data_IF_464195786370
#
_entry.id   IF_464195786370
#
_cell.length_a   1.000
_cell.length_b   1.000
_cell.length_c   1.000
_cell.angle_alpha   90.00
_cell.angle_beta   90.00
_cell.angle_gamma   90.00
#
_symmetry.space_group_name_H-M   'P 1'
#
loop_
_entity.id
_entity.type
_entity.pdbx_description
1 polymer ?
#
# COMPACT_ATOMS: atom_id res chain seq x y z
N UNK A 1 9.82 -11.41 4.47
CA UNK A 1 10.87 -11.53 3.52
C UNK A 1 12.16 -11.48 3.92
N UNK A 2 13.04 -12.30 2.91
CA UNK A 2 15.05 -12.27 3.46
C UNK A 2 15.58 -11.51 2.65
N UNK A 3 16.42 -10.80 3.07
CA UNK A 3 17.02 -9.57 2.92
C UNK A 3 17.58 -9.62 1.90
N UNK A 4 17.94 -11.05 1.57
CA UNK A 4 18.80 -10.85 -0.45
C UNK A 4 17.75 -10.66 -1.12
N UNK A 5 16.27 -11.46 -0.79
CA UNK A 5 15.02 -11.70 -1.62
C UNK A 5 14.26 -10.03 -2.13
N UNK A 6 14.89 -9.30 -0.83
CA UNK A 6 14.17 -8.07 -0.82
C UNK A 6 14.95 -6.96 -1.59
N UNK A 7 16.40 -7.40 -1.19
CA UNK A 7 17.43 -6.55 -2.09
C UNK A 7 17.13 -6.21 -3.54
N UNK A 8 17.18 -8.26 -3.83
CA UNK A 8 16.71 -8.26 -5.61
C UNK A 8 15.69 -7.76 -6.35
N UNK A 9 14.08 -8.11 -5.23
CA UNK A 9 12.89 -7.21 -5.40
C UNK A 9 13.05 -6.13 -5.92
N UNK A 10 13.71 -4.95 -4.56
CA UNK A 10 13.71 -3.70 -5.23
C UNK A 10 14.90 -3.55 -6.68
N UNK A 11 16.08 -3.83 -6.76
CA UNK A 11 16.98 -3.79 -7.81
C UNK A 11 15.82 -4.11 -9.18
N UNK A 12 15.02 -5.14 -9.22
CA UNK A 12 14.68 -5.54 -10.51
C UNK A 12 13.27 -4.14 -10.31
N UNK A 13 12.87 -4.09 -9.57
CA UNK A 13 11.31 -2.65 -9.74
C UNK A 13 12.17 -1.62 -9.95
N UNK A 14 13.38 -1.14 -9.82
CA UNK A 14 13.97 0.10 -10.24
C UNK A 14 14.47 0.15 -11.77
N UNK A 15 14.98 -1.46 -11.86
CA UNK A 15 15.30 -1.76 -13.12
C UNK A 15 14.11 -1.91 -14.76
N UNK A 16 12.62 -1.92 -13.94
CA UNK A 16 11.87 -2.69 -14.60
C UNK A 16 10.91 -0.85 -15.00
N UNK A 17 10.89 -0.88 -16.48
CA UNK A 17 10.22 0.41 -16.94
C UNK A 17 8.58 -0.10 -17.37
N UNK A 18 8.00 -1.06 -17.15
CA UNK A 18 6.82 -1.03 -17.63
C UNK A 18 6.10 -1.21 -16.02
N UNK A 19 5.38 -0.44 -15.82
CA UNK A 19 4.11 -0.50 -14.57
C UNK A 19 3.65 -2.16 -14.76
N UNK A 20 3.07 -2.58 -15.75
CA UNK A 20 2.19 -4.18 -15.56
C UNK A 20 3.11 -5.09 -14.83
N UNK A 21 4.97 -4.88 -15.28
CA UNK A 21 5.85 -5.93 -14.76
C UNK A 21 6.28 -5.67 -13.56
N UNK A 22 6.12 -4.11 -12.97
CA UNK A 22 6.53 -4.29 -11.67
C UNK A 22 5.59 -4.87 -11.01
N UNK A 23 4.03 -4.54 -11.20
CA UNK A 23 3.15 -5.19 -10.44
C UNK A 23 3.32 -6.96 -10.74
N UNK A 24 3.38 -7.18 -11.73
CA UNK A 24 3.73 -8.74 -11.85
C UNK A 24 4.85 -9.56 -10.78
N UNK A 25 5.56 -8.36 -10.15
CA UNK A 25 7.18 -8.84 -9.97
C UNK A 25 6.35 -8.75 -8.71
N UNK A 26 6.24 -7.76 -8.15
CA UNK A 26 5.07 -7.28 -6.69
C UNK A 26 4.51 -8.53 -6.37
N UNK A 27 3.38 -8.71 -7.18
CA UNK A 27 2.60 -9.77 -6.76
C UNK A 27 3.21 -11.35 -6.69
N UNK A 28 4.05 -11.57 -7.63
CA UNK A 28 4.74 -13.23 -7.55
C UNK A 28 5.31 -12.99 -6.33
N UNK A 29 6.50 -12.12 -5.29
CA UNK A 29 7.67 -11.80 -5.26
C UNK A 29 6.91 -11.53 -3.05
N UNK A 30 5.79 -10.58 -3.03
CA UNK A 30 5.47 -10.34 -1.58
C UNK A 30 4.25 -11.52 -1.69
N UNK A 31 4.77 -12.35 -0.36
CA UNK A 31 4.06 -13.13 0.64
C UNK A 31 3.01 -13.21 1.54
N UNK A 32 3.23 -12.15 2.15
CA UNK A 32 2.52 -11.41 3.08
C UNK A 32 2.13 -9.91 3.28
N UNK A 33 1.27 -9.46 3.76
CA UNK A 33 0.60 -8.29 3.77
C UNK A 33 1.81 -7.08 4.25
N UNK A 34 2.52 -7.62 5.35
CA UNK A 34 3.91 -6.65 5.78
C UNK A 34 5.08 -6.25 4.73
N UNK A 35 5.38 -7.69 4.25
CA UNK A 35 5.81 -7.49 2.73
C UNK A 35 5.60 -6.79 1.79
N UNK A 36 4.60 -6.60 1.32
CA UNK A 36 3.71 -5.31 0.54
C UNK A 36 3.93 -3.84 0.87
N UNK A 37 3.73 -3.92 2.30
CA UNK A 37 3.65 -2.62 3.01
C UNK A 37 5.17 -1.74 3.09
N UNK A 38 6.16 -2.50 3.51
CA UNK A 38 7.53 -2.22 3.63
C UNK A 38 7.82 -2.06 1.87
N UNK A 39 7.64 -2.68 1.29
CA UNK A 39 7.82 -2.84 -0.24
C UNK A 39 7.39 -1.14 -0.99
N UNK A 40 5.85 -0.97 -0.59
CA UNK A 40 5.17 -0.18 -0.82
C UNK A 40 5.99 1.43 -1.03
N UNK A 41 6.67 1.61 0.24
CA UNK A 41 7.00 2.74 1.16
C UNK A 41 8.63 2.95 0.07
N UNK A 42 9.58 1.72 -0.05
CA UNK A 42 10.96 1.44 -0.82
C UNK A 42 10.69 1.63 -2.49
N UNK A 43 9.42 0.91 -3.07
CA UNK A 43 9.16 0.78 -4.49
C UNK A 43 9.28 2.02 -5.26
N UNK A 44 9.26 2.98 -4.77
CA UNK A 44 9.28 4.51 -5.21
C UNK A 44 8.27 4.83 -6.44
N UNK A 45 6.96 4.08 -5.98
CA UNK A 45 6.03 3.61 -7.53
C UNK A 45 5.25 5.02 -7.57
N UNK A 46 4.58 5.20 -8.84
CA UNK A 46 3.36 6.32 -9.60
C UNK A 46 2.29 6.06 -8.90
N UNK A 47 1.33 7.15 -8.98
CA UNK A 47 -0.11 7.09 -8.55
C UNK A 47 -0.97 6.23 -9.02
N UNK A 48 -0.45 5.91 -10.45
CA UNK A 48 -1.37 4.96 -11.55
C UNK A 48 -0.33 3.45 -10.97
N UNK A 49 0.49 3.17 -10.68
CA UNK A 49 0.72 1.98 -9.90
C UNK A 49 0.20 1.54 -8.94
N UNK A 50 -0.36 2.59 -7.71
CA UNK A 50 -0.53 2.26 -6.75
C UNK A 50 -1.96 1.67 -6.96
N UNK A 51 -2.57 3.07 -8.07
CA UNK A 51 -4.22 2.71 -7.96
C UNK A 51 -4.43 1.19 -8.51
N UNK A 52 -3.44 0.50 -9.42
CA UNK A 52 -3.24 -0.86 -10.14
C UNK A 52 -3.18 -2.02 -8.98
N UNK A 53 -2.20 -1.51 -7.85
CA UNK A 53 -2.24 -2.22 -6.97
C UNK A 53 -3.21 -2.44 -6.19
N UNK A 54 -3.29 -1.71 -5.20
CA UNK A 54 -4.55 -1.27 -4.78
C UNK A 54 -6.25 -1.99 -5.41
N UNK A 55 -6.30 -1.73 -7.18
CA UNK A 55 -7.76 -2.68 -7.20
C UNK A 55 -7.28 -4.08 -7.22
N UNK A 56 -6.20 -4.95 -7.35
CA UNK A 56 -5.74 -6.04 -6.83
C UNK A 56 -5.87 -6.36 -5.60
N UNK A 57 -5.73 -5.89 -4.53
CA UNK A 57 -6.28 -5.88 -3.12
C UNK A 57 -7.86 -5.71 -2.61
N UNK A 58 -8.21 -6.96 -1.82
CA UNK A 58 -9.20 -7.12 -0.61
C UNK A 58 -10.00 -5.71 -0.10
N UNK A 59 -11.37 -5.47 0.33
CA UNK A 59 -11.63 -4.61 1.29
C UNK A 59 -10.59 -4.45 2.28
N UNK A 60 -10.88 -5.84 2.67
CA UNK A 60 -9.79 -6.18 4.53
C UNK A 60 -8.36 -5.40 4.18
N UNK A 61 -7.68 -5.86 3.11
CA UNK A 61 -6.22 -5.63 3.07
C UNK A 61 -6.30 -3.98 3.14
N UNK A 62 -7.36 -3.11 2.15
CA UNK A 62 -7.26 -1.94 1.90
C UNK A 62 -7.65 -1.20 3.86
N UNK A 63 -8.83 -1.94 4.14
CA UNK A 63 -8.96 -1.31 5.82
C UNK A 63 -7.41 -1.39 6.61
N UNK A 64 -6.75 -3.11 5.88
CA UNK A 64 -5.64 -2.93 7.81
C UNK A 64 -4.87 -1.79 7.04
N UNK A 65 -4.82 -1.67 5.70
CA UNK A 65 -3.82 -0.04 5.18
C UNK A 65 -3.63 0.74 5.79
N UNK A 66 -5.45 1.31 5.82
CA UNK A 66 -6.08 2.52 6.66
C UNK A 66 -6.11 2.46 8.35
N UNK A 67 -5.61 1.55 8.67
CA UNK A 67 -5.53 1.22 10.07
C UNK A 67 -4.44 1.18 10.50
N UNK A 68 -2.85 1.09 9.76
CA UNK A 68 -1.35 1.23 9.87
C UNK A 68 -1.55 2.54 9.64
N UNK A 69 -1.51 3.06 8.53
CA UNK A 69 -1.20 4.55 7.95
C UNK A 69 -2.94 5.35 8.32
N UNK A 70 -3.17 5.33 9.47
CA UNK A 70 -4.37 6.47 9.64
C UNK A 70 -4.09 7.84 8.55
N UNK A 71 -5.64 7.58 7.40
CA UNK A 71 -5.37 9.08 6.68
C UNK A 71 -5.58 10.20 7.32
N UNK A 72 -6.33 10.56 8.86
CA UNK A 72 -6.48 11.42 9.51
C UNK A 72 -4.70 12.38 9.88
N UNK A 73 -4.51 13.29 9.84
CA UNK A 73 -3.54 14.28 10.39
C UNK A 73 -3.27 14.31 11.85
N UNK A 74 -4.05 13.95 12.56
CA UNK A 74 -4.61 14.17 13.94
C UNK A 74 -3.24 13.60 14.95
N UNK A 75 -3.02 13.04 14.22
CA UNK A 75 -1.54 12.33 15.06
C UNK A 75 0.00 13.17 14.80
N UNK A 76 0.34 14.13 15.66
CA UNK A 76 1.26 14.82 15.57
C UNK A 76 2.72 14.11 14.40
N UNK A 77 2.49 14.05 13.01
CA UNK A 77 3.19 13.71 12.19
C UNK A 77 4.69 14.49 12.13
N UNK A 78 5.49 14.22 13.20
CA UNK A 78 6.72 14.88 13.47
C UNK A 78 8.08 14.19 12.75
N UNK A 79 7.50 12.56 12.28
CA UNK A 79 8.04 11.45 12.01
C UNK A 79 8.36 11.03 10.70
N UNK A 80 6.99 11.11 9.74
CA UNK A 80 6.37 10.22 8.94
C UNK A 80 8.14 10.32 7.72
N UNK A 81 8.18 9.21 6.94
CA UNK A 81 8.59 9.76 5.85
C UNK A 81 8.32 10.30 4.57
N UNK A 82 8.97 10.95 3.82
CA UNK A 82 8.09 11.15 2.69
C UNK A 82 7.08 9.95 1.86
N UNK A 83 7.88 8.78 1.43
CA UNK A 83 7.56 8.29 0.53
C UNK A 83 6.23 7.41 1.93
N UNK A 84 6.13 7.41 2.97
CA UNK A 84 5.09 7.60 4.21
C UNK A 84 3.95 8.18 3.94
N UNK A 85 4.10 9.47 3.18
CA UNK A 85 3.09 10.31 3.25
C UNK A 85 2.88 10.33 1.83
N UNK A 86 3.57 9.57 0.79
CA UNK A 86 3.26 9.59 -0.79
C UNK A 86 2.22 8.54 -0.71
N UNK A 87 2.39 7.51 0.28
CA UNK A 87 1.71 5.90 0.57
C UNK A 87 0.33 6.75 0.81
N UNK A 88 0.34 7.19 1.80
CA UNK A 88 -0.78 7.79 2.64
C UNK A 88 -2.11 8.87 1.44
N UNK A 89 -1.22 9.35 0.84
CA UNK A 89 -2.04 10.43 -0.19
C UNK A 89 -2.41 9.52 -1.13
N UNK A 90 -1.83 8.24 -1.58
CA UNK A 90 -2.43 8.08 -2.73
C UNK A 90 -3.88 6.87 -1.92
N UNK A 91 -3.27 6.02 -1.34
CA UNK A 91 -4.38 5.79 -0.70
C UNK A 91 -5.81 6.20 0.01
N UNK A 92 -5.67 7.44 0.55
CA UNK A 92 -6.31 8.54 0.57
C UNK A 92 -7.44 8.53 -0.29
N UNK A 93 -6.65 9.10 -1.59
CA UNK A 93 -6.74 9.31 -3.29
C UNK A 93 -7.81 8.00 -3.59
N UNK A 94 -7.40 6.74 -3.44
CA UNK A 94 -8.42 5.48 -3.89
C UNK A 94 -9.19 5.76 -3.48
N UNK A 95 -9.55 4.95 -2.34
CA UNK A 95 -10.43 4.95 -1.20
C UNK A 95 -11.60 6.00 -1.37
N UNK A 96 -10.99 7.50 -2.07
CA UNK A 96 -12.06 8.33 -2.19
C UNK A 96 -12.82 8.18 -3.92
N UNK A 97 -12.21 7.31 -4.43
CA UNK A 97 -12.62 7.31 -5.98
C UNK A 97 -14.02 6.05 -5.77
N UNK A 98 -13.62 5.08 -4.85
CA UNK A 98 -14.55 4.11 -5.00
C UNK A 98 -15.68 4.68 -4.27
N UNK A 99 -16.69 3.98 -4.95
CA UNK A 99 -18.12 3.83 -4.59
C UNK A 99 -18.13 3.78 -3.10
N UNK A 100 -19.39 4.86 -2.67
CA UNK A 100 -19.56 4.62 -1.62
C UNK A 100 -20.19 3.99 -0.20
N UNK A 101 -20.60 2.87 -0.81
CA UNK A 101 -21.33 1.19 -0.49
C UNK A 101 -19.60 0.66 -0.11
N UNK A 102 -18.86 0.60 -0.95
CA UNK A 102 -17.25 0.25 -0.56
C UNK A 102 -16.31 1.00 0.23
N UNK A 103 -16.50 2.16 0.20
CA UNK A 103 -15.66 3.14 0.93
C UNK A 103 -16.16 2.29 2.55
N UNK A 104 -17.49 2.57 2.84
CA UNK A 104 -17.79 2.64 3.79
C UNK A 104 -17.46 1.33 4.65
N UNK A 105 -18.12 0.43 3.69
CA UNK A 105 -17.55 -1.08 4.23
C UNK A 105 -15.64 -1.68 4.73
N UNK A 106 -14.63 -0.60 3.49
CA UNK A 106 -13.37 -0.39 4.21
C UNK A 106 -13.27 0.14 5.49
N UNK A 107 -13.89 1.35 6.01
CA UNK A 107 -13.75 2.18 6.78
C UNK A 107 -14.61 1.25 8.47
N UNK A 108 -15.78 0.39 7.91
CA UNK A 108 -16.29 -0.73 8.74
C UNK A 108 -15.26 -1.61 9.74
N UNK A 109 -14.35 -2.02 8.01
CA UNK A 109 -13.73 -3.13 8.49
C UNK A 109 -12.18 -2.94 9.27
N UNK A 110 -11.83 -1.49 8.99
CA UNK A 110 -10.62 -1.14 9.06
C UNK A 110 -11.18 -0.53 10.86
N UNK A 111 -12.63 -0.02 10.96
CA UNK A 111 -12.86 -0.19 12.98
C UNK A 111 -12.74 -1.15 13.87
N UNK A 112 -13.02 -2.39 12.45
CA UNK A 112 -13.27 -3.71 13.60
C UNK A 112 -11.64 -4.23 13.95
N UNK A 113 -10.78 -3.98 12.98
CA UNK A 113 -9.13 -5.05 12.55
C UNK A 113 -9.23 -4.77 13.89
N UNK A 114 -9.06 -5.21 15.14
CA UNK A 114 -8.63 -5.64 16.23
C UNK A 114 -6.84 -5.53 16.60
N UNK A 115 -6.04 -4.52 17.36
CA UNK A 115 -5.14 -4.81 18.01
C UNK A 115 -4.56 -6.39 18.31
N UNK A 116 -3.58 -7.09 17.55
CA UNK A 116 -3.31 -8.40 18.14
C UNK A 116 -1.55 -8.12 18.09
#
# INVERSE_FOLDING_TARGET
>A
MDDEEYRRLIEELLGCRYSSDKLEIIREKVKSFDDLEDLLIDAQLDEEEFILLFNTLEDVEIAAMIKRHPLESDFKAVNISEAEQVLRLYLENYVKKLPSNRQENIFQIAQQLLEH
#
